data_IF_651077080232
#
_entry.id   IF_651077080232
#
_cell.length_a   1.000
_cell.length_b   1.000
_cell.length_c   1.000
_cell.angle_alpha   90.00
_cell.angle_beta   90.00
_cell.angle_gamma   90.00
#
_symmetry.space_group_name_H-M   'P 1'
#
loop_
_entity.id
_entity.type
_entity.pdbx_description
1 polymer ?
#
# COMPACT_ATOMS: atom_id res chain seq x y z
N UNK A 1 28.59 -12.38 18.01
CA UNK A 1 27.97 -12.96 17.59
C UNK A 1 26.55 -12.58 16.88
N UNK A 2 26.04 -12.38 15.93
CA UNK A 2 25.13 -11.79 15.34
C UNK A 2 23.60 -13.08 15.49
N UNK A 3 23.01 -12.19 16.38
CA UNK A 3 21.35 -12.45 17.24
C UNK A 3 20.71 -12.90 15.84
N UNK A 4 20.94 -14.28 14.92
CA UNK A 4 20.04 -14.90 14.30
C UNK A 4 18.73 -14.80 14.13
N UNK A 5 18.30 -15.25 15.38
CA UNK A 5 16.86 -15.65 16.21
C UNK A 5 16.17 -13.50 16.09
N UNK A 6 16.86 -12.87 16.34
CA UNK A 6 16.35 -11.69 16.66
C UNK A 6 16.30 -10.98 15.06
N UNK A 7 17.25 -11.46 14.23
CA UNK A 7 17.19 -10.80 12.95
C UNK A 7 15.79 -11.33 12.42
N UNK A 8 15.28 -12.89 12.70
CA UNK A 8 14.27 -13.09 12.18
C UNK A 8 12.97 -13.04 12.59
N UNK A 9 12.95 -12.47 13.85
CA UNK A 9 11.71 -12.16 14.56
C UNK A 9 11.09 -10.77 13.91
N UNK A 10 12.26 -9.69 13.81
CA UNK A 10 12.31 -8.59 13.47
C UNK A 10 11.66 -8.77 12.23
N UNK A 11 12.54 -9.28 10.80
CA UNK A 11 11.80 -9.67 9.11
C UNK A 11 10.39 -10.31 9.56
N UNK A 12 10.18 -10.96 10.89
CA UNK A 12 8.47 -11.95 10.57
C UNK A 12 7.53 -10.82 11.01
N UNK A 13 8.31 -9.72 11.55
CA UNK A 13 7.49 -8.58 12.75
C UNK A 13 7.50 -7.52 11.58
N UNK A 14 8.14 -7.15 10.63
CA UNK A 14 8.26 -6.29 9.57
C UNK A 14 7.06 -6.90 8.48
N UNK A 15 7.35 -7.73 7.86
CA UNK A 15 6.60 -8.56 7.20
C UNK A 15 4.69 -8.22 7.51
N UNK A 16 4.53 -9.00 8.45
CA UNK A 16 2.79 -9.03 9.44
C UNK A 16 2.57 -7.46 9.44
N UNK A 17 3.55 -6.59 10.24
CA UNK A 17 3.25 -5.52 10.23
C UNK A 17 2.84 -4.41 8.85
N UNK A 18 3.84 -4.60 8.21
CA UNK A 18 3.37 -4.34 6.43
C UNK A 18 2.22 -4.50 5.85
N UNK A 19 1.70 -6.07 6.09
CA UNK A 19 0.83 -6.55 5.55
C UNK A 19 -0.53 -5.93 5.89
N UNK A 20 -0.89 -5.48 7.70
CA UNK A 20 -1.82 -4.90 8.29
C UNK A 20 -1.70 -3.55 7.74
N UNK A 21 -0.57 -2.81 8.22
CA UNK A 21 -0.49 -1.28 7.18
C UNK A 21 -1.57 -1.36 5.90
N UNK A 22 -0.54 -2.53 4.68
CA UNK A 22 -1.56 -2.67 3.25
C UNK A 22 -3.11 -2.46 3.77
N UNK A 23 -3.49 -3.40 4.40
CA UNK A 23 -4.64 -3.55 4.52
C UNK A 23 -5.61 -2.37 4.75
N UNK A 24 -5.36 -2.07 6.12
CA UNK A 24 -5.48 -0.64 6.66
C UNK A 24 -5.59 0.46 5.72
N UNK A 25 -4.75 0.80 4.46
CA UNK A 25 -4.54 1.63 4.14
C UNK A 25 -5.60 1.52 2.61
N UNK A 26 -5.75 0.22 1.92
CA UNK A 26 -6.08 0.14 0.98
C UNK A 26 -8.03 0.22 1.25
N UNK A 27 -7.94 -0.40 2.48
CA UNK A 27 -9.71 -0.35 3.04
C UNK A 27 -10.06 0.86 3.99
N UNK A 28 -9.32 1.82 3.98
CA UNK A 28 -9.87 2.84 4.88
C UNK A 28 -9.37 4.07 4.46
N UNK A 29 -8.29 4.31 3.75
CA UNK A 29 -7.20 5.45 2.93
C UNK A 29 -7.75 5.38 1.69
N UNK A 30 -7.42 4.64 0.69
CA UNK A 30 -7.52 3.98 -0.45
C UNK A 30 -9.16 3.70 -1.35
N UNK A 31 -10.08 3.57 0.01
CA UNK A 31 -11.32 3.31 -0.65
C UNK A 31 -12.47 4.25 0.34
N UNK A 32 -11.80 5.02 0.78
CA UNK A 32 -12.23 6.19 1.58
C UNK A 32 -11.74 7.89 1.20
N UNK A 33 -10.89 8.45 1.56
CA UNK A 33 -10.62 9.50 1.09
C UNK A 33 -9.94 9.81 0.14
N UNK A 34 -9.29 8.50 -0.30
CA UNK A 34 -8.42 8.79 -1.44
C UNK A 34 -9.40 7.73 -2.55
N UNK A 35 -10.62 7.62 -2.21
CA UNK A 35 -11.38 6.86 -3.64
C UNK A 35 -11.10 7.76 -4.76
N UNK A 36 -10.93 8.72 -5.07
CA UNK A 36 -10.88 9.67 -6.04
C UNK A 36 -9.48 9.15 -6.83
N UNK A 37 -8.85 8.61 -5.82
CA UNK A 37 -7.55 8.19 -6.61
C UNK A 37 -7.34 6.69 -6.93
N UNK A 38 -8.43 5.79 -6.22
CA UNK A 38 -8.34 4.66 -6.36
C UNK A 38 -9.09 4.02 -7.45
N UNK A 39 -10.55 4.78 -7.51
CA UNK A 39 -11.44 4.01 -8.24
C UNK A 39 -11.00 3.61 -10.12
N UNK A 40 -10.17 3.88 -10.71
CA UNK A 40 -9.71 3.84 -11.92
C UNK A 40 -9.31 2.18 -11.60
N UNK A 41 -8.20 1.97 -10.50
CA UNK A 41 -7.83 0.85 -10.42
C UNK A 41 -9.20 -0.29 -10.50
N UNK A 42 -9.79 0.00 -9.77
CA UNK A 42 -11.41 -0.92 -9.73
C UNK A 42 -11.94 -0.94 -10.72
N UNK A 43 -12.29 -0.05 -11.77
CA UNK A 43 -12.58 0.02 -12.81
C UNK A 43 -12.25 0.95 -13.78
N UNK A 44 -11.41 0.55 -14.67
CA UNK A 44 -10.59 1.42 -15.64
C UNK A 44 -11.71 2.65 -15.68
N UNK A 45 -11.69 4.20 -15.78
CA UNK A 45 -12.48 5.22 -16.46
C UNK A 45 -11.53 5.76 -17.13
N UNK A 46 -10.43 5.91 -17.27
CA UNK A 46 -9.31 6.73 -17.96
C UNK A 46 -8.77 6.08 -19.29
N UNK A 47 -8.59 6.82 -20.33
CA UNK A 47 -8.08 6.02 -21.43
C UNK A 47 -6.83 7.26 -21.50
N UNK A 48 -5.71 6.97 -21.30
CA UNK A 48 -4.58 8.25 -21.25
C UNK A 48 -3.17 7.16 -20.96
N UNK A 49 -2.25 8.04 -20.82
CA UNK A 49 -1.13 7.46 -20.33
C UNK A 49 -0.99 7.44 -18.88
N UNK A 50 -1.36 8.26 -18.32
CA UNK A 50 -1.41 8.54 -16.64
C UNK A 50 -3.33 8.30 -16.40
N UNK A 51 -2.75 8.00 -15.01
CA UNK A 51 -4.39 6.92 -14.75
C UNK A 51 -4.35 7.72 -13.32
N UNK A 52 -5.38 8.39 -12.38
CA UNK A 52 -4.93 8.84 -11.14
C UNK A 52 -4.38 7.56 -9.95
N UNK A 53 -4.77 6.54 -10.15
CA UNK A 53 -4.05 5.50 -9.47
C UNK A 53 -2.07 5.74 -9.37
N UNK A 54 -1.83 5.98 -10.47
CA UNK A 54 -0.39 6.73 -10.70
C UNK A 54 0.39 7.37 -9.29
N UNK A 55 -0.55 8.64 -9.04
CA UNK A 55 -0.33 9.50 -7.81
C UNK A 55 -0.09 8.54 -6.56
N UNK A 56 -0.35 7.68 -6.43
CA UNK A 56 -0.25 6.68 -4.89
C UNK A 56 1.71 7.04 -5.03
N UNK A 57 2.11 6.86 -5.58
CA UNK A 57 3.87 7.29 -5.36
C UNK A 57 4.30 8.35 -4.74
N UNK A 58 3.34 9.14 -4.63
CA UNK A 58 3.44 10.46 -4.01
C UNK A 58 3.28 10.42 -2.04
N UNK A 59 2.62 9.53 -2.09
CA UNK A 59 1.52 9.31 -0.61
C UNK A 59 2.06 8.29 0.06
N UNK A 60 2.80 7.34 -0.73
CA UNK A 60 3.06 5.62 -0.37
C UNK A 60 4.89 5.58 -0.53
N UNK A 61 5.23 6.40 -1.26
CA UNK A 61 6.80 6.51 -1.16
C UNK A 61 7.41 6.45 -0.08
#
# INVERSE_FOLDING_TARGET
MENILLKLMMILFSFCGMEGVAWLSHKYLMHGPLWKLHKDHHKKELYGFFENNDFFFLIFA
#
